data_IF_054035435255
#
_entry.id   IF_054035435255
#
_cell.length_a   1.000
_cell.length_b   1.000
_cell.length_c   1.000
_cell.angle_alpha   90.00
_cell.angle_beta   90.00
_cell.angle_gamma   90.00
#
_symmetry.space_group_name_H-M   'P 1'
#
loop_
_entity.id
_entity.type
_entity.pdbx_description
1 polymer ?
#
# COMPACT_ATOMS: atom_id res chain seq x y z
N UNK A 1 15.96 -12.53 -2.23
CA UNK A 1 15.11 -11.85 -2.57
C UNK A 1 14.31 -12.02 -4.04
N UNK A 2 12.86 -12.23 -4.01
CA UNK A 2 12.49 -12.08 -5.22
C UNK A 2 12.41 -10.46 -5.06
N UNK A 3 11.97 -10.03 -6.76
CA UNK A 3 12.23 -8.80 -7.11
C UNK A 3 13.36 -7.85 -7.37
N UNK A 4 14.78 -7.98 -6.45
CA UNK A 4 15.96 -7.45 -6.52
C UNK A 4 15.90 -6.41 -5.42
N UNK A 5 14.36 -6.40 -4.43
CA UNK A 5 15.10 -5.47 -3.34
C UNK A 5 16.00 -6.22 -2.06
N UNK A 6 16.98 -4.95 -1.94
CA UNK A 6 18.02 -5.38 -1.19
C UNK A 6 18.45 -4.97 0.14
N UNK A 7 17.29 -3.73 -0.12
CA UNK A 7 17.31 -3.25 1.32
C UNK A 7 16.22 -2.57 1.61
N UNK A 8 15.81 -2.38 3.02
CA UNK A 8 14.17 -2.70 3.76
C UNK A 8 14.28 -1.68 4.53
N UNK A 9 13.49 -0.12 4.83
CA UNK A 9 13.14 0.66 5.63
C UNK A 9 12.50 0.22 6.51
N UNK A 10 11.86 0.41 7.85
CA UNK A 10 10.92 0.18 8.56
C UNK A 10 10.65 1.46 9.08
N UNK A 11 9.96 2.51 8.37
CA UNK A 11 9.03 3.95 8.84
C UNK A 11 8.11 3.10 10.28
N UNK A 12 8.74 3.17 11.61
CA UNK A 12 8.12 3.09 12.96
C UNK A 12 7.40 4.03 13.95
N UNK A 13 6.69 4.12 14.55
CA UNK A 13 6.32 5.06 15.69
C UNK A 13 5.77 4.29 16.92
N UNK A 14 4.48 4.39 17.33
CA UNK A 14 3.60 3.65 18.23
C UNK A 14 4.30 2.11 17.85
N UNK A 15 4.96 1.70 19.24
CA UNK A 15 5.57 0.05 19.98
C UNK A 15 6.81 0.06 18.68
N UNK A 16 7.57 0.95 18.45
CA UNK A 16 9.00 0.59 17.64
C UNK A 16 9.97 0.22 18.01
N UNK A 17 9.72 -0.06 19.60
CA UNK A 17 10.53 -1.63 20.52
C UNK A 17 10.33 -2.73 20.46
N UNK A 18 9.25 -2.75 20.14
CA UNK A 18 8.27 -4.27 19.81
C UNK A 18 8.65 -4.63 18.85
N UNK A 19 8.95 -3.56 16.90
CA UNK A 19 9.20 -3.99 16.25
C UNK A 19 10.71 -4.12 16.08
N UNK A 20 11.75 -3.34 16.66
CA UNK A 20 12.81 -3.42 16.46
C UNK A 20 13.56 -4.61 17.58
N UNK A 21 12.84 -5.09 18.14
CA UNK A 21 13.34 -6.50 19.26
C UNK A 21 12.81 -7.24 18.33
N UNK A 22 11.79 -7.44 17.16
CA UNK A 22 11.73 -8.71 16.61
C UNK A 22 12.38 -9.12 15.35
N UNK A 23 12.24 -7.79 14.68
CA UNK A 23 13.52 -7.42 13.41
C UNK A 23 15.10 -8.16 13.96
N UNK A 24 15.36 -7.84 15.55
CA UNK A 24 16.70 -8.16 15.88
C UNK A 24 17.05 -9.67 16.33
N UNK A 25 15.82 -10.32 16.57
CA UNK A 25 15.67 -11.84 16.78
C UNK A 25 15.20 -12.81 15.84
N UNK A 26 15.48 -12.22 14.73
CA UNK A 26 15.64 -12.98 13.36
C UNK A 26 16.42 -12.65 12.34
N UNK A 27 16.91 -13.57 11.72
CA UNK A 27 17.54 -12.82 10.10
C UNK A 27 16.86 -13.62 9.03
N UNK A 28 16.56 -12.59 8.65
CA UNK A 28 15.87 -12.33 7.14
C UNK A 28 16.72 -12.11 6.00
N UNK A 29 17.95 -12.21 6.15
CA UNK A 29 19.06 -12.17 5.10
C UNK A 29 19.08 -10.74 3.99
N UNK A 30 18.16 -9.84 4.79
CA UNK A 30 18.19 -8.73 4.28
C UNK A 30 18.92 -7.38 5.01
N UNK A 31 19.12 -6.29 4.15
CA UNK A 31 19.62 -5.44 5.20
C UNK A 31 18.41 -4.35 5.35
N UNK A 32 17.99 -4.06 7.00
CA UNK A 32 17.13 -3.71 7.53
C UNK A 32 17.04 -2.52 8.27
N UNK A 33 16.97 -1.33 7.85
CA UNK A 33 17.28 -0.53 9.10
C UNK A 33 15.79 0.11 9.55
N UNK A 34 15.79 0.53 10.87
CA UNK A 34 14.07 1.00 11.59
C UNK A 34 14.52 2.51 11.49
N UNK A 35 13.69 3.09 11.34
CA UNK A 35 13.69 4.49 11.70
C UNK A 35 12.28 4.70 12.66
N UNK A 36 12.28 5.23 13.93
CA UNK A 36 11.36 5.46 14.75
C UNK A 36 11.47 7.46 14.93
N UNK A 37 10.66 7.74 13.89
CA UNK A 37 9.93 9.16 13.68
C UNK A 37 9.29 9.68 15.26
N UNK A 38 8.52 8.72 15.79
CA UNK A 38 7.78 8.84 16.78
C UNK A 38 6.49 8.83 16.50
N UNK A 39 5.40 9.52 17.15
CA UNK A 39 3.96 9.70 16.28
C UNK A 39 3.49 10.78 15.66
N UNK A 40 3.80 10.86 14.22
CA UNK A 40 3.63 11.73 13.74
C UNK A 40 3.11 11.43 11.76
N UNK A 41 2.67 11.46 11.31
CA UNK A 41 1.81 11.54 9.87
C UNK A 41 2.89 10.33 9.31
N UNK A 42 2.35 9.26 8.31
CA UNK A 42 2.98 8.71 7.45
C UNK A 42 3.87 9.48 6.41
N UNK A 43 3.50 10.46 5.85
CA UNK A 43 4.40 11.10 5.00
C UNK A 43 6.03 11.94 5.62
N UNK A 44 5.70 11.99 7.34
CA UNK A 44 6.84 13.04 7.87
C UNK A 44 7.76 11.05 8.07
N UNK A 45 7.19 10.04 8.48
CA UNK A 45 8.10 8.80 8.87
C UNK A 45 9.31 8.87 7.30
N UNK A 46 8.27 8.59 5.92
CA UNK A 46 8.81 8.96 4.81
C UNK A 46 9.95 9.95 4.62
N UNK A 47 9.60 11.03 4.72
CA UNK A 47 10.31 12.01 4.70
C UNK A 47 11.84 11.87 5.38
N UNK A 48 11.64 11.63 6.47
CA UNK A 48 12.61 11.26 7.39
C UNK A 48 13.75 10.03 6.95
N UNK A 49 13.40 9.15 6.30
CA UNK A 49 13.99 8.19 5.44
C UNK A 49 14.33 8.90 4.18
N UNK A 50 13.75 9.70 3.54
CA UNK A 50 14.44 9.86 2.01
C UNK A 50 15.58 11.40 2.44
N UNK A 51 15.77 11.40 3.46
CA UNK A 51 16.87 12.07 3.59
C UNK A 51 18.30 11.89 3.23
N UNK A 52 17.72 10.28 3.30
CA UNK A 52 19.55 9.40 3.15
C UNK A 52 19.42 8.53 1.89
N UNK A 53 17.88 8.70 0.96
CA UNK A 53 17.93 7.59 0.01
C UNK A 53 17.99 8.53 -0.99
N UNK A 54 18.34 7.70 -1.96
CA UNK A 54 18.16 8.28 -3.61
C UNK A 54 18.42 7.49 -4.71
N UNK A 55 17.39 6.35 -4.56
CA UNK A 55 17.15 5.20 -5.34
C UNK A 55 15.60 5.62 -5.56
N UNK A 56 15.08 5.30 -6.37
CA UNK A 56 13.71 5.04 -6.43
C UNK A 56 12.83 4.13 -5.71
N UNK A 57 12.08 4.65 -4.67
CA UNK A 57 11.30 3.77 -4.03
C UNK A 57 10.13 2.78 -3.80
N UNK A 58 9.92 2.25 -3.50
CA UNK A 58 8.63 1.24 -3.44
C UNK A 58 8.50 1.40 -1.46
N UNK A 59 7.35 2.12 -1.45
CA UNK A 59 6.25 2.90 -0.23
C UNK A 59 5.15 1.55 -0.09
N UNK A 60 5.47 0.91 0.85
CA UNK A 60 4.43 -0.37 1.46
C UNK A 60 3.57 -0.29 3.00
N UNK A 61 2.41 -0.35 2.84
CA UNK A 61 1.73 -0.40 3.99
C UNK A 61 1.81 -1.80 5.07
N UNK A 62 2.26 -1.98 5.87
CA UNK A 62 2.61 -2.83 6.62
C UNK A 62 1.58 -3.35 7.45
N UNK A 63 0.11 -3.28 7.35
CA UNK A 63 -0.75 -3.76 7.75
C UNK A 63 -1.35 -5.07 6.03
N UNK A 64 -0.70 -4.93 5.12
CA UNK A 64 -0.98 -5.14 3.89
C UNK A 64 -0.46 -5.98 3.52
N UNK A 65 -1.08 -7.72 2.65
CA UNK A 65 -0.52 -8.41 2.35
C UNK A 65 -0.76 -9.00 1.10
N UNK A 66 -0.20 -9.00 -0.38
CA UNK A 66 -0.42 -9.17 -1.42
C UNK A 66 0.42 -9.92 -2.43
N UNK A 67 0.58 -10.38 -3.67
CA UNK A 67 1.24 -10.73 -4.67
C UNK A 67 1.41 -9.98 -5.56
N UNK A 68 1.32 -8.97 -5.40
CA UNK A 68 2.06 -7.74 -6.69
C UNK A 68 2.99 -8.45 -6.82
N UNK A 69 3.24 -8.21 -8.78
CA UNK A 69 4.69 -8.44 -9.21
C UNK A 69 5.21 -6.81 -9.09
N UNK A 70 6.27 -6.69 -8.51
CA UNK A 70 6.65 -5.95 -8.47
C UNK A 70 7.54 -5.00 -9.44
N UNK A 71 8.10 -5.91 -10.87
CA UNK A 71 8.34 -5.82 -12.28
C UNK A 71 7.35 -4.92 -13.03
N UNK A 72 6.26 -5.89 -12.92
CA UNK A 72 4.86 -5.07 -13.64
C UNK A 72 4.55 -4.16 -12.84
N UNK A 73 4.43 -3.23 -11.64
CA UNK A 73 4.43 -2.35 -10.99
C UNK A 73 5.22 -1.35 -11.47
N UNK A 74 6.75 -1.60 -11.54
CA UNK A 74 7.53 -0.46 -11.83
C UNK A 74 7.67 -1.01 -13.65
N UNK A 75 7.45 -1.30 -14.46
CA UNK A 75 7.16 -1.55 -15.74
C UNK A 75 5.76 -0.63 -15.97
N UNK A 76 5.03 -1.14 -15.42
CA UNK A 76 3.77 0.35 -15.58
C UNK A 76 3.81 1.76 -15.22
N UNK A 77 4.72 1.63 -14.43
CA UNK A 77 5.15 3.28 -13.76
C UNK A 77 5.82 3.68 -15.07
N UNK A 78 7.16 2.61 -15.45
CA UNK A 78 7.96 3.39 -16.77
C UNK A 78 6.93 3.77 -17.91
N UNK A 79 6.43 2.94 -18.25
CA UNK A 79 5.14 3.20 -19.37
C UNK A 79 4.20 4.29 -19.04
N UNK A 80 4.02 4.80 -18.17
CA UNK A 80 3.06 5.79 -17.81
C UNK A 80 3.10 7.22 -17.90
N UNK A 81 4.77 7.59 -17.99
CA UNK A 81 4.98 8.60 -17.61
C UNK A 81 4.90 9.71 -16.36
N UNK A 82 4.06 8.92 -15.54
CA UNK A 82 3.46 9.53 -14.23
C UNK A 82 4.33 9.42 -13.24
N UNK A 83 5.05 10.19 -12.53
CA UNK A 83 5.44 10.42 -11.15
C UNK A 83 5.45 9.73 -9.91
N UNK A 84 4.34 9.01 -9.74
CA UNK A 84 4.05 8.34 -8.92
C UNK A 84 2.98 6.81 -9.65
N UNK A 85 2.89 6.06 -9.36
CA UNK A 85 2.08 4.71 -9.25
C UNK A 85 1.82 4.37 -8.37
N UNK A 86 0.34 3.79 -7.96
CA UNK A 86 -0.37 3.39 -6.94
C UNK A 86 -0.97 2.00 -7.33
N UNK A 87 -0.77 1.26 -6.68
CA UNK A 87 -1.70 -0.02 -6.61
C UNK A 87 -2.79 -0.12 -6.63
N UNK A 88 -3.98 -0.51 -7.13
CA UNK A 88 -5.12 -0.65 -6.67
C UNK A 88 -5.73 -1.88 -6.91
N UNK A 89 -6.97 -2.15 -6.19
CA UNK A 89 -7.75 -3.36 -6.42
C UNK A 89 -9.07 -3.37 -6.07
N UNK A 90 -9.70 -4.25 -7.14
CA UNK A 90 -11.35 -3.92 -7.08
C UNK A 90 -12.11 -3.58 -5.58
N UNK A 91 -13.10 -2.72 -5.47
CA UNK A 91 -13.30 -2.87 -4.63
C UNK A 91 -14.80 -3.75 -4.04
N UNK A 92 -14.69 -5.01 -3.59
CA UNK A 92 -15.19 -5.78 -3.00
C UNK A 92 -16.09 -5.51 -1.94
N UNK A 93 -17.46 -5.37 -1.75
CA UNK A 93 -18.31 -5.29 -0.80
C UNK A 93 -18.88 -6.73 -0.08
N UNK A 94 -18.39 -7.03 1.00
CA UNK A 94 -19.12 -7.91 2.26
C UNK A 94 -20.32 -8.19 2.54
N UNK A 95 -21.34 -7.34 1.71
CA UNK A 95 -22.82 -7.22 2.06
C UNK A 95 -23.43 -7.36 0.72
N UNK A 96 -24.80 -7.56 1.09
CA UNK A 96 -25.64 -7.41 -0.32
C UNK A 96 -26.20 -5.99 -0.02
N UNK A 97 -26.01 -5.30 -1.62
CA UNK A 97 -26.50 -4.08 -1.98
C UNK A 97 -28.02 -4.01 -2.73
N UNK A 98 -28.57 -2.67 -2.21
CA UNK A 98 -29.99 -2.89 -2.18
C UNK A 98 -29.98 -1.56 -2.85
N UNK A 99 -30.84 -1.35 -4.36
CA UNK A 99 -31.58 0.30 -4.93
C UNK A 99 -32.59 -0.04 -4.17
N UNK A 100 -33.29 0.96 -4.10
CA UNK A 100 -34.43 1.55 -3.38
C UNK A 100 -34.98 2.71 -4.12
N UNK A 101 -36.17 2.66 -4.42
CA UNK A 101 -37.19 3.45 -5.28
C UNK A 101 -37.78 4.67 -4.54
N UNK A 102 -38.21 5.68 -5.04
CA UNK A 102 -38.99 6.47 -3.86
C UNK A 102 -39.92 6.70 -3.22
N UNK A 103 -40.66 5.69 -3.55
CA UNK A 103 -41.77 5.01 -2.80
C UNK A 103 -41.27 3.56 -2.40
N UNK A 104 -40.23 3.30 -2.05
CA UNK A 104 -39.36 2.36 -1.23
C UNK A 104 -39.86 0.77 -1.75
N UNK A 105 -39.82 1.11 -2.56
CA UNK A 105 -40.20 -0.26 -3.58
C UNK A 105 -38.18 -0.73 -3.80
N UNK A 106 -38.07 -1.86 -3.21
CA UNK A 106 -36.59 -2.67 -3.83
C UNK A 106 -36.57 -2.80 -5.02
N UNK A 107 -35.53 -2.21 -6.08
CA UNK A 107 -35.24 -2.00 -7.79
C UNK A 107 -34.48 -3.65 -8.12
N UNK A 108 -33.48 -3.10 -7.29
CA UNK A 108 -32.18 -4.18 -7.27
C UNK A 108 -31.66 -4.77 -5.73
N UNK A 109 -30.69 -5.88 -5.93
CA UNK A 109 -30.10 -6.49 -5.28
C UNK A 109 -28.85 -7.51 -5.64
N UNK A 110 -27.97 -7.29 -5.22
CA UNK A 110 -26.65 -7.66 -5.58
C UNK A 110 -26.01 -8.37 -4.56
N UNK A 111 -25.42 -9.85 -4.36
CA UNK A 111 -24.95 -10.37 -3.29
C UNK A 111 -23.48 -10.10 -3.22
N UNK A 112 -22.78 -9.61 -2.45
CA UNK A 112 -21.24 -9.26 -2.60
C UNK A 112 -20.82 -8.99 -3.57
N UNK A 113 -21.50 -8.06 -3.83
CA UNK A 113 -20.94 -7.07 -5.91
C UNK A 113 -19.42 -6.92 -5.52
N UNK A 114 -18.89 -6.91 -6.93
CA UNK A 114 -17.78 -6.19 -7.23
C UNK A 114 -17.99 -4.83 -7.77
N UNK A 115 -17.92 -3.63 -7.44
CA UNK A 115 -18.51 -2.31 -7.38
C UNK A 115 -17.61 -1.82 -8.67
N UNK A 116 -17.71 -1.05 -9.80
CA UNK A 116 -16.45 -0.12 -10.84
C UNK A 116 -16.37 0.98 -9.74
N UNK A 117 -15.51 0.54 -8.71
CA UNK A 117 -14.50 1.23 -8.32
C UNK A 117 -13.06 0.34 -7.62
N UNK A 118 -12.08 0.88 -7.50
CA UNK A 118 -10.70 0.64 -6.95
C UNK A 118 -10.54 1.45 -5.36
N UNK A 119 -9.67 0.61 -4.98
CA UNK A 119 -9.44 0.66 -3.73
C UNK A 119 -7.59 0.89 -3.54
N UNK A 120 -6.50 1.56 -2.84
CA UNK A 120 -5.50 1.94 -2.88
C UNK A 120 -5.08 1.02 -1.76
N UNK A 121 -4.36 -0.04 -2.14
CA UNK A 121 -4.04 -1.42 -1.42
C UNK A 121 -2.52 -1.15 -0.42
N UNK A 122 -2.25 0.23 -0.90
CA UNK A 122 -0.82 0.67 0.40
C UNK A 122 0.59 0.41 -0.75
N UNK A 123 0.45 -0.01 -1.81
CA UNK A 123 1.71 0.03 -2.54
C UNK A 123 2.12 0.83 -4.01
N UNK A 124 2.81 1.74 -3.76
CA UNK A 124 3.59 3.06 -4.33
C UNK A 124 4.73 2.81 -4.72
N UNK A 125 5.10 2.86 -6.18
CA UNK A 125 6.14 3.50 -6.87
C UNK A 125 6.76 4.50 -7.05
N UNK A 126 7.53 5.21 -6.44
CA UNK A 126 8.02 6.40 -6.55
C UNK A 126 9.40 6.81 -7.10
N UNK A 127 9.84 7.36 -8.14
CA UNK A 127 11.39 7.92 -8.90
C UNK A 127 11.27 8.72 -8.20
N UNK A 128 12.91 8.67 -7.73
CA UNK A 128 13.64 9.73 -7.12
C UNK A 128 13.81 11.18 -7.78
N UNK A 129 13.40 11.17 -8.55
CA UNK A 129 13.14 12.54 -8.78
C UNK A 129 11.96 13.07 -8.93
N UNK A 130 11.02 12.85 -8.13
CA UNK A 130 9.87 13.52 -7.47
C UNK A 130 9.31 13.22 -6.20
N UNK A 131 10.51 13.21 -5.61
CA UNK A 131 10.49 13.37 -4.06
C UNK A 131 10.13 14.57 -3.56
N UNK A 132 10.19 15.98 -4.61
CA UNK A 132 9.85 17.10 -3.99
C UNK A 132 8.17 16.82 -3.63
N UNK A 133 7.34 16.23 -4.27
CA UNK A 133 6.02 15.67 -3.82
C UNK A 133 5.57 15.47 -3.04
N UNK A 134 6.78 14.70 -1.77
CA UNK A 134 6.39 13.94 -0.87
C UNK A 134 6.63 14.82 0.25
N UNK A 135 7.96 15.88 0.03
CA UNK A 135 8.46 17.35 1.01
C UNK A 135 7.37 18.10 0.58
N UNK A 136 6.75 18.66 0.30
CA UNK A 136 5.88 20.09 -0.21
C UNK A 136 4.33 19.25 0.03
N UNK A 137 4.11 18.25 0.87
CA UNK A 137 2.69 18.03 1.65
C UNK A 137 3.01 17.90 3.18
N UNK A 138 2.17 17.98 3.85
CA UNK A 138 2.12 17.77 5.22
C UNK A 138 1.84 16.76 5.65
N UNK A 139 0.75 16.00 4.65
CA UNK A 139 -0.03 14.58 5.14
C UNK A 139 -0.22 13.90 3.89
N UNK A 140 -0.08 12.25 4.42
CA UNK A 140 -0.27 11.37 3.34
C UNK A 140 -1.05 11.68 2.57
N UNK A 141 -2.49 11.85 3.32
CA UNK A 141 -3.66 12.26 2.39
C UNK A 141 -3.54 12.81 1.20
N UNK A 142 -3.08 14.87 1.97
CA UNK A 142 -2.47 15.63 1.00
C UNK A 142 -1.96 15.71 -0.24
N UNK A 143 -0.78 14.80 0.26
CA UNK A 143 0.15 14.03 -1.22
C UNK A 143 -0.13 13.44 -1.98
N UNK A 144 -1.68 12.54 -1.80
CA UNK A 144 -2.69 11.72 -2.56
C UNK A 144 -3.10 12.53 -3.65
N UNK A 145 -3.96 13.00 -2.92
CA UNK A 145 -4.99 14.20 -3.44
C UNK A 145 -4.40 14.97 -4.57
N UNK A 146 -3.31 15.73 -3.83
CA UNK A 146 -2.77 16.53 -5.02
C UNK A 146 -1.94 16.18 -5.65
N UNK A 147 -1.83 14.63 -6.23
CA UNK A 147 -0.85 14.33 -7.25
C UNK A 147 -1.70 13.58 -8.25
N UNK A 148 -3.21 13.46 -7.39
CA UNK A 148 -4.46 13.04 -8.31
C UNK A 148 -5.01 13.79 -9.01
N UNK A 149 -5.07 15.21 -8.42
CA UNK A 149 -5.41 15.95 -9.10
C UNK A 149 -4.60 17.61 -10.25
N UNK A 150 -3.49 16.93 -9.37
CA UNK A 150 -2.39 17.25 -11.08
C UNK A 150 -1.95 15.72 -12.24
N UNK A 151 -3.23 14.63 -12.07
CA UNK A 151 -2.43 14.04 -12.91
C UNK A 151 -1.37 12.90 -13.13
N UNK A 152 -0.66 13.15 -11.78
CA UNK A 152 0.85 12.31 -11.29
C UNK A 152 0.82 11.65 -10.98
N UNK A 153 -0.48 11.03 -11.28
CA UNK A 153 -0.58 9.19 -10.53
C UNK A 153 -1.19 8.06 -11.72
N UNK A 154 0.08 7.08 -11.76
CA UNK A 154 -0.92 6.36 -12.75
C UNK A 154 -1.49 4.66 -11.56
N UNK A 155 -2.54 4.47 -11.89
CA UNK A 155 -3.22 3.38 -11.67
C UNK A 155 -2.67 1.64 -11.94
N UNK A 156 -1.28 1.14 -11.03
CA UNK A 156 -1.29 -0.37 -11.44
C UNK A 156 -2.45 -0.89 -10.53
N UNK A 157 -3.68 -1.76 -11.76
CA UNK A 157 -4.44 -2.49 -11.10
C UNK A 157 -4.19 -3.88 -11.21
N UNK A 158 -4.22 -4.02 -9.68
CA UNK A 158 -3.97 -5.46 -9.18
C UNK A 158 -4.38 -6.93 -9.45
N UNK A 159 -4.16 -7.50 -10.18
CA UNK A 159 -5.64 -8.87 -10.38
C UNK A 159 -5.12 -9.86 -9.16
N UNK A 160 -4.59 -9.81 -8.43
CA UNK A 160 -4.02 -11.06 -7.74
C UNK A 160 -5.30 -10.67 -6.44
N UNK A 161 -4.29 -11.87 -5.51
CA UNK A 161 -4.79 -11.75 -4.22
C UNK A 161 -4.17 -10.23 -3.18
N UNK A 162 -5.44 -10.18 -2.63
CA UNK A 162 -4.95 -9.17 -1.49
C UNK A 162 -5.62 -9.25 -0.04
N UNK A 163 -5.03 -9.00 1.23
CA UNK A 163 -5.21 -8.88 2.30
C UNK A 163 -5.33 -7.88 3.18
N UNK A 164 -5.85 -6.98 4.20
CA UNK A 164 -5.68 -6.02 4.72
C UNK A 164 -5.88 -6.60 6.42
N UNK A 165 -4.82 -6.39 7.10
CA UNK A 165 -5.19 -6.95 8.55
C UNK A 165 -5.13 -5.71 9.38
N UNK A 166 -6.52 -5.53 9.78
CA UNK A 166 -6.65 -4.51 10.76
C UNK A 166 -7.22 -4.78 11.74
N UNK A 167 -7.85 -6.25 12.06
CA UNK A 167 -8.14 -6.34 13.34
C UNK A 167 -7.85 -8.24 13.76
N UNK A 168 -7.90 -8.29 14.93
CA UNK A 168 -7.30 -9.83 15.03
C UNK A 168 -8.10 -10.77 14.26
N UNK A 169 -9.56 -11.02 14.01
CA UNK A 169 -10.29 -11.59 13.38
C UNK A 169 -9.33 -11.88 11.63
N UNK A 170 -8.80 -10.55 11.04
CA UNK A 170 -8.20 -10.11 9.95
C UNK A 170 -6.48 -10.89 10.17
N UNK A 171 -6.20 -10.99 10.84
CA UNK A 171 -5.21 -11.56 11.32
C UNK A 171 -5.14 -13.06 11.21
N UNK A 172 -5.94 -14.05 11.80
CA UNK A 172 -6.30 -14.99 12.07
C UNK A 172 -6.71 -15.63 10.49
N UNK A 173 -7.36 -14.92 10.16
CA UNK A 173 -7.87 -15.05 8.24
C UNK A 173 -6.38 -15.31 7.45
N UNK A 174 -5.79 -13.78 7.86
CA UNK A 174 -4.45 -13.46 6.89
C UNK A 174 -3.65 -14.96 6.99
N UNK A 175 -3.46 -15.42 8.24
CA UNK A 175 -2.60 -16.37 8.85
C UNK A 175 -3.14 -17.98 8.04
N UNK A 176 -4.28 -18.10 7.93
CA UNK A 176 -4.93 -19.16 6.92
C UNK A 176 -4.42 -19.26 5.36
N UNK A 177 -4.48 -17.98 5.08
CA UNK A 177 -4.78 -17.98 3.39
C UNK A 177 -2.83 -17.10 2.96
N UNK A 178 -2.56 -16.88 4.07
CA UNK A 178 -0.96 -16.38 3.67
C UNK A 178 -0.11 -17.43 2.70
N UNK A 179 -0.11 -18.91 2.92
CA UNK A 179 0.17 -19.49 1.90
C UNK A 179 0.12 -19.66 0.56
N UNK A 180 -0.91 -19.47 0.53
CA UNK A 180 -1.77 -19.00 -1.65
C UNK A 180 -1.47 -17.86 -1.89
N UNK A 181 -1.16 -16.79 -1.18
CA UNK A 181 -0.48 -15.45 -1.49
C UNK A 181 1.02 -15.50 -1.62
N UNK A 182 2.41 -16.19 -0.93
CA UNK A 182 3.19 -16.02 -1.29
C UNK A 182 4.18 -17.33 -1.67
N UNK A 183 3.24 -18.69 -2.07
CA UNK A 183 3.96 -19.45 -2.69
C UNK A 183 3.77 -19.87 -4.10
N UNK A 184 3.59 -18.07 -4.79
CA UNK A 184 3.91 -18.41 -6.52
C UNK A 184 4.99 -16.75 -6.09
#
# INVERSE_FOLDING_TARGET
MQHGVNRIYIASGYKSDMIMKYIKSSNYGANIEIYNSGDVDIIKRIQDILVTVKNDILVLYGDTISNVDINDLVLSHRLSSKKVTMTVWPLKIAYGLVDILSDGTVDSFAEKPTLDKWINIGYFYINKNNYDLIFDNDTFEDFLQQSANNGSINAFKHPGDHITVNTLSDLEEAQKNIKNIITE
#
